data_IF_871232102253
#
_entry.id   IF_871232102253
#
_cell.length_a   1.000
_cell.length_b   1.000
_cell.length_c   1.000
_cell.angle_alpha   90.00
_cell.angle_beta   90.00
_cell.angle_gamma   90.00
#
_symmetry.space_group_name_H-M   'P 1'
#
loop_
_entity.id
_entity.type
_entity.pdbx_description
1 polymer ?
#
# COMPACT_ATOMS: atom_id res chain seq x y z
N UNK A 1 23.42 -38.23 82.41
CA UNK A 1 24.54 -38.56 81.15
C UNK A 1 24.04 -38.80 80.38
N UNK A 2 23.46 -38.11 78.84
CA UNK A 2 23.20 -38.69 77.70
C UNK A 2 24.33 -38.13 76.75
N UNK A 3 24.91 -38.35 75.80
CA UNK A 3 25.97 -37.94 75.31
C UNK A 3 25.54 -37.30 73.73
N UNK A 4 25.97 -36.33 73.82
CA UNK A 4 26.01 -35.03 72.48
C UNK A 4 26.63 -35.48 71.26
N UNK A 5 26.04 -35.89 70.36
CA UNK A 5 26.28 -36.12 69.24
C UNK A 5 26.64 -34.86 68.01
N UNK A 6 27.74 -34.79 67.30
CA UNK A 6 28.29 -33.91 66.62
C UNK A 6 26.88 -33.39 65.01
N UNK A 7 26.66 -32.16 64.77
CA UNK A 7 25.98 -32.69 63.71
C UNK A 7 26.84 -31.82 62.59
N UNK A 8 27.14 -32.53 61.63
CA UNK A 8 27.21 -32.36 60.20
C UNK A 8 26.95 -31.84 59.25
N UNK A 9 26.84 -30.84 59.13
CA UNK A 9 26.77 -29.75 57.93
C UNK A 9 27.38 -29.93 56.99
N UNK A 10 26.11 -30.69 55.91
CA UNK A 10 26.94 -30.79 54.41
C UNK A 10 26.64 -29.92 53.29
N UNK A 11 27.42 -29.07 53.33
CA UNK A 11 27.07 -28.04 52.46
C UNK A 11 26.76 -28.67 50.68
N UNK A 12 25.73 -28.15 50.43
CA UNK A 12 25.31 -28.76 49.32
C UNK A 12 25.63 -27.53 48.36
N UNK A 13 26.95 -27.83 47.84
CA UNK A 13 27.16 -26.68 46.52
C UNK A 13 26.25 -26.89 45.15
N UNK A 14 24.95 -25.96 44.93
CA UNK A 14 24.04 -26.22 43.67
C UNK A 14 25.08 -25.31 43.11
N UNK A 15 25.30 -25.84 41.81
CA UNK A 15 26.44 -25.49 40.24
C UNK A 15 24.61 -25.01 39.83
N UNK A 16 24.61 -24.09 39.58
CA UNK A 16 23.75 -23.64 38.62
C UNK A 16 24.53 -22.97 37.19
N UNK A 17 24.28 -24.45 36.60
CA UNK A 17 24.75 -23.95 35.06
C UNK A 17 23.49 -22.88 34.81
N UNK A 18 23.89 -22.10 34.58
CA UNK A 18 23.07 -21.24 33.30
C UNK A 18 23.50 -21.48 32.05
N UNK A 19 22.67 -22.12 31.30
CA UNK A 19 22.79 -22.76 30.00
C UNK A 19 22.14 -21.37 29.40
N UNK A 20 22.85 -20.72 28.76
CA UNK A 20 22.13 -19.41 28.03
C UNK A 20 21.84 -19.81 26.67
N UNK A 21 20.71 -20.34 26.86
CA UNK A 21 19.54 -20.40 25.85
C UNK A 21 20.14 -19.17 24.50
N UNK A 22 21.19 -19.09 23.71
CA UNK A 22 20.99 -18.68 22.37
C UNK A 22 19.54 -19.13 21.90
N UNK A 23 18.45 -18.85 22.18
CA UNK A 23 17.40 -18.47 21.43
C UNK A 23 18.06 -17.67 20.07
N UNK A 24 18.11 -17.73 19.30
CA UNK A 24 17.97 -17.26 17.81
C UNK A 24 16.73 -16.55 17.98
N UNK A 25 16.97 -14.98 18.22
CA UNK A 25 15.47 -14.24 18.22
C UNK A 25 15.22 -13.99 17.47
N UNK A 26 13.82 -14.78 16.57
CA UNK A 26 13.21 -14.98 15.47
C UNK A 26 12.77 -13.48 15.40
N UNK A 27 12.96 -13.21 14.00
CA UNK A 27 12.78 -11.48 13.34
C UNK A 27 10.94 -11.47 13.78
N UNK A 28 10.44 -10.42 14.14
CA UNK A 28 9.06 -10.28 14.06
C UNK A 28 8.68 -10.12 12.42
N UNK A 29 7.75 -10.70 11.80
CA UNK A 29 7.09 -10.49 10.83
C UNK A 29 5.85 -10.55 10.92
N UNK A 30 5.54 -9.69 9.66
CA UNK A 30 3.98 -9.01 9.71
C UNK A 30 3.17 -10.03 9.16
N UNK A 31 1.72 -10.38 9.95
CA UNK A 31 1.18 -11.62 9.27
C UNK A 31 1.09 -11.75 7.80
N UNK A 32 0.90 -13.24 7.36
CA UNK A 32 1.35 -14.19 6.45
C UNK A 32 2.62 -13.40 5.47
N UNK A 33 3.51 -12.90 6.00
CA UNK A 33 5.00 -12.28 5.68
C UNK A 33 5.96 -13.31 5.03
N UNK A 34 6.04 -13.63 4.17
CA UNK A 34 7.36 -14.82 4.11
C UNK A 34 8.80 -13.79 4.77
N UNK A 35 10.00 -14.84 5.33
CA UNK A 35 11.03 -14.28 5.80
C UNK A 35 11.27 -13.61 4.24
N UNK A 36 11.97 -12.63 4.96
CA UNK A 36 12.55 -11.44 4.12
C UNK A 36 13.99 -11.76 2.99
N UNK A 37 14.39 -11.79 1.82
CA UNK A 37 15.58 -11.83 1.57
C UNK A 37 16.73 -10.15 1.49
N UNK A 38 16.89 -10.14 2.27
CA UNK A 38 17.50 -8.82 2.79
C UNK A 38 18.87 -9.13 1.51
N UNK A 39 19.06 -9.78 0.65
CA UNK A 39 20.24 -9.85 0.02
C UNK A 39 20.21 -9.14 -1.52
N UNK A 40 18.86 -8.90 -1.21
CA UNK A 40 18.00 -7.87 -2.49
C UNK A 40 18.84 -6.49 -2.42
N UNK A 41 19.29 -6.33 -1.55
CA UNK A 41 19.85 -4.66 -1.53
C UNK A 41 20.81 -4.79 -1.81
N UNK A 42 21.91 -5.60 -2.51
CA UNK A 42 23.51 -5.79 -3.33
C UNK A 42 22.98 -4.99 -4.42
N UNK A 43 21.71 -4.86 -5.28
CA UNK A 43 21.08 -4.47 -6.46
C UNK A 43 21.08 -2.90 -6.17
N UNK A 44 21.28 -2.15 -4.82
CA UNK A 44 21.31 -0.84 -4.76
C UNK A 44 22.58 -0.10 -4.50
N UNK A 45 23.10 -0.92 -4.38
CA UNK A 45 24.80 -0.21 -3.92
C UNK A 45 25.26 0.87 -4.70
N UNK A 46 25.81 2.12 -4.10
CA UNK A 46 25.83 3.10 -4.79
C UNK A 46 24.78 3.80 -5.23
N UNK A 47 23.69 3.63 -5.24
CA UNK A 47 22.57 3.62 -6.57
C UNK A 47 21.92 5.27 -5.54
N UNK A 48 22.27 5.77 -4.66
CA UNK A 48 21.50 6.67 -3.38
C UNK A 48 22.37 7.42 -2.69
N UNK A 49 22.67 8.61 -2.65
CA UNK A 49 23.84 9.39 -1.66
C UNK A 49 23.51 9.57 -0.11
N UNK A 50 24.40 9.53 0.70
CA UNK A 50 23.44 9.89 2.42
C UNK A 50 22.66 10.60 2.77
N UNK A 51 23.03 11.93 2.28
CA UNK A 51 22.08 13.03 2.71
C UNK A 51 20.86 12.64 2.02
N UNK A 52 20.28 12.02 0.61
CA UNK A 52 19.13 12.01 0.37
C UNK A 52 18.29 10.74 0.58
N UNK A 53 19.61 9.48 1.29
CA UNK A 53 18.93 8.57 1.96
C UNK A 53 18.24 9.56 3.85
N UNK A 54 18.75 9.62 3.90
CA UNK A 54 18.40 10.54 5.21
C UNK A 54 17.46 11.40 4.90
N UNK A 55 17.20 12.21 3.84
CA UNK A 55 16.08 12.94 3.90
C UNK A 55 14.79 12.20 3.83
N UNK A 56 15.25 11.09 2.67
CA UNK A 56 13.48 10.34 2.58
C UNK A 56 13.46 9.41 3.78
N UNK A 57 14.01 8.98 3.98
CA UNK A 57 13.73 8.04 5.62
C UNK A 57 12.90 9.48 6.53
N UNK A 58 13.49 10.37 7.03
CA UNK A 58 13.29 11.45 7.81
C UNK A 58 11.76 12.20 7.20
N UNK A 59 11.67 12.51 5.95
CA UNK A 59 10.66 12.75 5.01
C UNK A 59 9.39 12.71 4.46
N UNK A 60 9.65 11.34 4.71
CA UNK A 60 8.88 10.85 3.56
C UNK A 60 8.32 9.16 3.92
N UNK A 61 9.69 8.70 4.12
CA UNK A 61 9.03 6.72 4.87
C UNK A 61 8.83 6.90 6.59
N UNK A 62 9.66 7.61 7.52
CA UNK A 62 9.73 7.21 9.18
C UNK A 62 10.17 8.57 9.63
N UNK A 63 9.33 9.39 9.43
CA UNK A 63 8.80 10.81 9.46
C UNK A 63 9.82 11.03 11.72
N UNK A 64 8.56 10.02 12.07
CA UNK A 64 8.79 10.06 13.36
C UNK A 64 10.60 10.03 13.73
N UNK A 65 11.44 9.30 13.03
CA UNK A 65 12.92 9.31 13.39
C UNK A 65 13.11 7.78 13.72
N UNK A 66 12.13 7.14 14.06
CA UNK A 66 12.15 5.51 14.69
C UNK A 66 13.45 4.55 13.92
N UNK A 67 13.46 5.06 12.25
CA UNK A 67 14.59 4.34 11.25
C UNK A 67 15.73 4.37 12.29
N UNK A 68 16.27 4.98 12.83
CA UNK A 68 17.69 5.25 13.36
C UNK A 68 17.86 3.74 14.72
N UNK A 69 16.75 3.37 14.98
CA UNK A 69 16.92 2.15 15.62
C UNK A 69 17.01 1.03 14.98
N UNK A 70 17.50 0.92 13.55
CA UNK A 70 17.33 -0.13 12.17
C UNK A 70 18.79 0.45 11.47
N UNK A 71 19.01 1.54 11.26
CA UNK A 71 20.06 2.51 10.01
C UNK A 71 20.81 3.50 10.30
N UNK A 72 22.03 2.89 10.31
CA UNK A 72 23.17 3.73 10.73
C UNK A 72 23.80 4.53 9.67
N UNK A 73 23.54 5.59 8.94
CA UNK A 73 24.03 6.56 7.89
C UNK A 73 25.53 7.26 8.67
N UNK A 74 26.45 6.84 6.99
CA UNK A 74 27.63 7.67 6.97
C UNK A 74 27.93 8.12 5.80
N UNK A 75 28.56 8.75 5.39
CA UNK A 75 29.27 8.92 4.45
C UNK A 75 29.10 8.07 3.41
N UNK A 76 30.01 6.95 3.34
CA UNK A 76 30.10 6.26 2.68
C UNK A 76 29.07 4.58 2.60
N UNK A 77 28.61 4.45 3.20
CA UNK A 77 27.34 3.25 3.41
C UNK A 77 26.31 3.33 4.91
N UNK A 78 25.64 2.87 4.52
CA UNK A 78 24.48 2.82 5.46
C UNK A 78 24.53 1.25 5.80
N UNK A 79 24.64 1.29 7.36
CA UNK A 79 24.36 -0.24 7.66
C UNK A 79 23.29 -0.56 8.06
N UNK A 80 22.60 -1.53 8.29
CA UNK A 80 21.18 -1.46 8.48
C UNK A 80 21.05 -2.91 8.96
N UNK A 81 20.19 -3.31 10.40
CA UNK A 81 20.11 -4.23 11.29
C UNK A 81 18.95 -4.63 10.98
N UNK A 82 19.11 -5.95 10.41
CA UNK A 82 17.92 -7.02 9.63
C UNK A 82 16.78 -7.34 11.10
N UNK A 83 17.64 -7.86 11.84
CA UNK A 83 16.43 -8.03 13.03
C UNK A 83 17.37 -7.84 14.33
N UNK A 84 16.72 -8.10 15.70
CA UNK A 84 18.35 -8.50 17.33
C UNK A 84 18.85 -9.41 16.79
N UNK A 85 20.03 -9.27 16.90
CA UNK A 85 21.21 -10.55 17.18
C UNK A 85 21.71 -10.78 15.69
N UNK A 86 21.22 -10.42 14.48
CA UNK A 86 21.89 -10.69 13.38
C UNK A 86 22.96 -9.64 12.93
N UNK A 87 23.64 -10.20 11.85
CA UNK A 87 25.03 -9.58 11.65
C UNK A 87 24.22 -7.97 10.68
N UNK A 88 25.06 -7.22 10.79
CA UNK A 88 24.45 -5.88 9.98
C UNK A 88 24.68 -5.76 8.77
N UNK A 89 23.69 -5.38 7.38
CA UNK A 89 23.89 -5.51 6.11
C UNK A 89 24.55 -4.01 6.34
N UNK A 90 25.81 -3.94 5.54
CA UNK A 90 26.42 -2.86 5.12
C UNK A 90 26.03 -2.12 3.33
N UNK A 91 25.41 -1.36 3.04
CA UNK A 91 24.90 -1.04 1.87
C UNK A 91 25.87 0.31 1.55
N UNK A 92 26.95 0.17 0.58
CA UNK A 92 27.43 0.71 -0.12
C UNK A 92 26.67 2.25 -0.48
N UNK A 93 27.48 3.49 -0.07
CA UNK A 93 26.58 4.75 -0.43
C UNK A 93 26.98 5.27 -1.93
N UNK A 94 26.42 6.37 -2.60
CA UNK A 94 27.41 6.86 -3.67
C UNK A 94 28.30 8.09 -3.29
N UNK A 95 29.64 8.13 -3.87
CA UNK A 95 30.87 8.98 -2.96
C UNK A 95 29.66 10.24 -3.13
N UNK A 96 30.38 11.21 -2.10
CA UNK A 96 29.78 12.88 -2.52
C UNK A 96 30.39 13.57 -3.66
N UNK A 97 29.87 14.33 -4.34
CA UNK A 97 30.08 14.96 -6.01
C UNK A 97 29.95 14.15 -7.09
N UNK A 98 29.61 12.67 -6.68
CA UNK A 98 29.31 11.67 -7.82
C UNK A 98 27.99 11.54 -8.33
N UNK A 99 27.86 11.09 -9.86
CA UNK A 99 26.16 10.37 -9.57
C UNK A 99 26.08 9.37 -9.02
N UNK A 100 24.77 8.99 -8.91
CA UNK A 100 24.22 7.87 -8.13
C UNK A 100 23.85 6.63 -9.14
N UNK A 101 24.66 5.10 -9.28
CA UNK A 101 24.42 4.12 -9.81
C UNK A 101 22.66 4.07 -10.18
N UNK A 102 22.41 3.86 -10.97
CA UNK A 102 21.20 3.34 -11.74
C UNK A 102 20.76 2.10 -10.62
N UNK A 103 19.45 2.23 -9.70
CA UNK A 103 19.40 1.10 -9.08
C UNK A 103 18.99 -0.29 -9.56
N UNK A 104 19.07 -1.30 -9.08
CA UNK A 104 18.26 -2.17 -9.81
C UNK A 104 16.82 -2.79 -9.26
N UNK A 105 16.15 -2.05 -10.21
CA UNK A 105 14.78 -2.44 -10.53
C UNK A 105 14.08 -2.57 -12.02
N UNK A 106 13.20 -3.26 -11.72
CA UNK A 106 12.53 -3.97 -13.19
C UNK A 106 11.70 -2.68 -13.77
N UNK A 107 11.20 -1.85 -12.94
CA UNK A 107 10.49 -0.89 -14.28
C UNK A 107 11.45 0.55 -14.51
N UNK A 108 10.82 1.22 -15.09
CA UNK A 108 11.67 2.37 -16.08
C UNK A 108 10.78 3.67 -15.20
N UNK A 109 11.50 4.68 -14.98
CA UNK A 109 11.08 6.07 -15.14
C UNK A 109 10.82 6.91 -16.14
N UNK A 110 9.90 7.92 -15.85
CA UNK A 110 9.68 8.74 -16.71
C UNK A 110 10.97 9.68 -17.56
N UNK A 111 11.85 9.73 -16.95
CA UNK A 111 13.03 9.94 -18.05
C UNK A 111 13.79 9.16 -18.65
N UNK A 112 13.97 7.68 -17.86
CA UNK A 112 14.17 6.79 -18.92
C UNK A 112 12.91 6.74 -20.41
N UNK A 113 12.54 7.19 -20.65
CA UNK A 113 11.68 6.66 -22.00
C UNK A 113 11.44 8.29 -22.87
N UNK A 114 11.15 7.42 -24.29
CA UNK A 114 10.83 8.11 -25.26
C UNK A 114 9.20 8.32 -25.54
N UNK A 115 8.65 9.41 -25.60
CA UNK A 115 7.27 9.10 -25.80
C UNK A 115 7.08 9.66 -27.14
N UNK A 116 6.23 8.70 -27.98
CA UNK A 116 5.85 9.22 -29.29
C UNK A 116 4.95 10.14 -30.11
N UNK A 117 4.54 10.43 -30.64
CA UNK A 117 3.86 11.49 -31.17
C UNK A 117 2.33 10.36 -31.52
N UNK A 118 1.61 10.98 -30.76
CA UNK A 118 -0.01 10.78 -30.81
C UNK A 118 -0.14 9.36 -30.02
N UNK A 119 1.06 8.91 -29.06
CA UNK A 119 0.80 7.60 -28.30
C UNK A 119 1.39 7.97 -27.04
N UNK A 120 0.99 8.64 -26.22
CA UNK A 120 1.83 9.22 -25.26
C UNK A 120 2.56 8.27 -23.85
N UNK A 121 1.70 7.36 -23.91
CA UNK A 121 1.91 6.05 -23.16
C UNK A 121 2.92 5.13 -24.03
N UNK A 122 3.25 5.38 -25.24
CA UNK A 122 3.97 4.04 -25.84
C UNK A 122 4.99 3.27 -25.40
N UNK A 123 5.10 2.00 -24.74
CA UNK A 123 5.79 1.29 -24.10
C UNK A 123 6.04 1.42 -22.93
N UNK A 124 5.15 1.96 -22.18
CA UNK A 124 4.77 2.15 -20.77
C UNK A 124 3.74 0.61 -20.28
N UNK A 125 4.41 -0.07 -18.98
CA UNK A 125 3.91 -1.22 -18.62
C UNK A 125 3.31 -0.61 -17.71
N UNK A 126 1.85 -1.39 -17.57
CA UNK A 126 0.82 -0.61 -16.46
C UNK A 126 0.09 -1.68 -15.81
N UNK A 127 0.12 -1.91 -14.52
CA UNK A 127 -0.67 -2.94 -13.53
C UNK A 127 -1.95 -2.01 -12.95
N UNK A 128 -3.27 -2.06 -13.42
CA UNK A 128 -4.42 -1.75 -12.77
C UNK A 128 -4.91 -2.99 -11.75
N UNK A 129 -4.88 -2.33 -10.49
CA UNK A 129 -4.97 -2.63 -9.08
C UNK A 129 -6.78 -2.53 -8.89
N UNK A 130 -7.87 -2.49 -9.34
CA UNK A 130 -9.19 -3.15 -8.36
C UNK A 130 -9.10 -2.78 -7.18
N UNK A 131 -9.10 -2.07 -6.42
CA UNK A 131 -9.95 -2.17 -5.15
C UNK A 131 -10.47 -3.48 -4.47
N UNK A 132 -10.07 -3.76 -3.43
CA UNK A 132 -11.52 -4.48 -2.96
C UNK A 132 -11.80 -6.18 -3.94
N UNK A 133 -12.42 -6.66 -3.35
CA UNK A 133 -13.06 -8.01 -4.06
C UNK A 133 -14.37 -8.18 -4.51
N UNK A 134 -15.36 -7.50 -4.18
CA UNK A 134 -16.88 -6.93 -4.69
C UNK A 134 -17.56 -8.43 -4.55
N UNK A 135 -18.68 -8.38 -4.76
CA UNK A 135 -19.38 -9.94 -5.01
C UNK A 135 -19.64 -10.37 -3.68
N UNK A 136 -19.42 -11.51 -3.49
CA UNK A 136 -19.69 -12.43 -2.56
C UNK A 136 -19.51 -11.93 -1.41
N UNK A 137 -17.97 -10.84 -1.78
CA UNK A 137 -17.20 -11.06 -0.03
C UNK A 137 -17.31 -9.21 0.33
N UNK A 138 -18.08 -8.40 -0.77
CA UNK A 138 -18.18 -6.94 -0.32
C UNK A 138 -18.84 -6.91 0.92
N UNK A 139 -19.29 -7.54 1.28
CA UNK A 139 -20.23 -7.51 3.09
C UNK A 139 -18.93 -7.96 4.19
N UNK A 140 -18.25 -8.93 3.70
CA UNK A 140 -17.46 -9.76 4.64
C UNK A 140 -16.22 -8.48 4.41
N UNK A 141 -15.59 -7.56 3.61
CA UNK A 141 -15.21 -6.26 3.77
C UNK A 141 -15.21 -5.39 4.24
N UNK A 142 -16.73 -5.14 4.77
CA UNK A 142 -17.26 -4.04 4.95
C UNK A 142 -17.18 -3.10 3.86
N UNK A 143 -17.34 -3.41 2.73
CA UNK A 143 -17.46 -1.89 1.49
C UNK A 143 -18.72 -2.44 0.86
N UNK A 144 -19.93 -2.99 1.18
CA UNK A 144 -21.03 -2.58 0.90
C UNK A 144 -22.27 -2.38 1.84
N UNK A 145 -23.06 -1.53 1.13
CA UNK A 145 -24.12 -0.92 1.62
C UNK A 145 -25.28 -1.00 0.78
N UNK A 146 -26.58 -0.96 0.91
CA UNK A 146 -27.78 -0.99 0.15
C UNK A 146 -29.07 0.02 0.88
N UNK A 147 -29.61 1.21 0.35
CA UNK A 147 -30.67 1.58 1.13
C UNK A 147 -32.20 1.45 0.37
N UNK A 148 -33.15 0.36 1.39
CA UNK A 148 -34.25 0.20 0.68
C UNK A 148 -34.52 -1.27 -0.37
N UNK A 149 -34.84 -0.64 -1.69
CA UNK A 149 -34.82 -1.10 -2.62
C UNK A 149 -33.76 -0.77 -3.32
N UNK A 150 -33.05 -0.05 -3.26
CA UNK A 150 -31.89 0.15 -4.27
C UNK A 150 -30.60 -0.94 -4.84
N UNK A 151 -30.14 -0.53 -5.65
CA UNK A 151 -29.05 -1.74 -6.22
C UNK A 151 -27.75 -1.24 -5.07
N UNK A 152 -27.32 -2.86 -4.51
CA UNK A 152 -26.16 -2.74 -3.53
C UNK A 152 -25.37 -1.73 -4.31
N UNK A 153 -24.45 -1.23 -3.43
CA UNK A 153 -23.09 -0.20 -3.65
C UNK A 153 -21.97 -1.18 -2.99
N UNK A 154 -21.03 -1.62 -4.01
CA UNK A 154 -20.62 -2.61 -3.91
C UNK A 154 -19.04 -1.94 -4.02
N UNK A 155 -17.99 -1.47 -3.45
CA UNK A 155 -16.72 -0.67 -3.67
C UNK A 155 -16.27 -1.57 -4.97
N UNK A 156 -15.84 -3.00 -4.59
CA UNK A 156 -15.22 -4.19 -5.01
C UNK A 156 -15.21 -3.93 -6.83
N UNK A 157 -17.11 -3.83 -7.00
CA UNK A 157 -17.52 -4.02 -8.43
C UNK A 157 -17.41 -2.53 -9.01
N UNK A 158 -17.35 -1.46 -8.46
CA UNK A 158 -17.24 -0.07 -9.05
C UNK A 158 -15.63 0.58 -9.45
N UNK A 159 -14.39 -0.20 -8.51
CA UNK A 159 -13.29 -0.25 -8.75
C UNK A 159 -13.40 -1.34 -10.24
N UNK A 160 -13.47 -2.21 -10.40
CA UNK A 160 -13.63 -3.20 -11.59
C UNK A 160 -14.28 -2.54 -12.78
N UNK A 161 -15.56 -1.45 -12.53
CA UNK A 161 -15.86 -1.28 -13.87
C UNK A 161 -14.95 -0.11 -14.31
N UNK A 162 -14.35 0.76 -13.64
CA UNK A 162 -13.59 1.93 -14.13
C UNK A 162 -12.42 1.31 -14.44
N UNK A 163 -11.59 0.19 -13.70
CA UNK A 163 -10.76 -0.36 -14.22
C UNK A 163 -10.87 -1.10 -15.91
N UNK A 164 -11.82 -1.75 -16.08
CA UNK A 164 -11.91 -1.97 -17.48
C UNK A 164 -11.94 -0.56 -18.37
N UNK A 165 -12.80 0.08 -18.49
CA UNK A 165 -12.42 1.34 -18.64
C UNK A 165 -11.41 2.26 -19.00
N UNK A 166 -10.86 2.26 -17.59
CA UNK A 166 -9.03 2.77 -17.87
C UNK A 166 -8.11 2.11 -18.51
N UNK A 167 -8.78 0.58 -18.84
CA UNK A 167 -7.72 -0.26 -19.63
C UNK A 167 -7.40 0.11 -20.85
N UNK A 168 -9.23 0.15 -21.18
CA UNK A 168 -8.86 0.49 -22.78
C UNK A 168 -8.81 1.93 -23.28
N UNK A 169 -8.78 3.25 -22.64
CA UNK A 169 -7.71 4.34 -22.25
C UNK A 169 -6.42 3.96 -22.93
N UNK A 170 -5.54 3.80 -21.88
CA UNK A 170 -4.51 3.47 -21.30
C UNK A 170 -3.66 3.09 -22.71
N UNK A 171 -4.46 1.95 -23.41
CA UNK A 171 -4.23 1.20 -24.51
C UNK A 171 -4.48 1.91 -25.80
N UNK A 172 -5.45 2.57 -25.84
CA UNK A 172 -5.83 3.69 -27.12
C UNK A 172 -4.37 4.56 -27.06
N UNK A 173 -4.21 5.14 -25.68
CA UNK A 173 -2.79 5.59 -25.42
C UNK A 173 -1.45 4.92 -25.69
N UNK A 174 -1.24 4.00 -26.05
CA UNK A 174 -0.36 3.15 -26.55
C UNK A 174 0.31 2.12 -25.44
N UNK A 175 -0.14 2.47 -24.45
CA UNK A 175 0.26 1.87 -22.87
C UNK A 175 0.39 0.15 -23.26
N UNK A 176 0.64 -0.93 -22.83
CA UNK A 176 0.70 -2.13 -22.52
C UNK A 176 -0.34 -2.39 -20.99
N UNK A 177 -1.05 -3.12 -21.13
CA UNK A 177 -1.73 -3.14 -20.06
C UNK A 177 -2.83 -4.29 -19.34
N UNK A 178 -2.54 -4.72 -17.90
CA UNK A 178 -2.89 -5.45 -17.09
C UNK A 178 -3.95 -5.38 -16.09
N UNK A 179 -4.85 -5.90 -15.65
CA UNK A 179 -5.52 -6.18 -14.34
C UNK A 179 -5.26 -6.80 -13.60
N UNK A 180 -4.74 -6.99 -12.31
CA UNK A 180 -4.40 -7.85 -11.04
C UNK A 180 -5.75 -8.83 -11.45
N UNK A 181 -6.95 -7.94 -11.16
CA UNK A 181 -8.22 -9.27 -11.24
C UNK A 181 -8.83 -8.46 -12.36
N UNK A 182 -9.55 -9.27 -13.01
CA UNK A 182 -11.11 -9.15 -14.21
C UNK A 182 -12.12 -9.28 -13.96
N UNK A 183 -12.48 -10.13 -12.88
CA UNK A 183 -13.63 -10.05 -12.11
C UNK A 183 -14.03 -10.05 -10.86
N UNK A 184 -14.95 -10.05 -10.17
CA UNK A 184 -15.00 -9.99 -9.07
C UNK A 184 -14.80 -11.76 -8.08
N UNK A 185 -13.75 -11.11 -6.84
CA UNK A 185 -13.34 -12.11 -6.09
C UNK A 185 -12.19 -12.24 -5.93
N UNK A 186 -11.73 -12.70 -5.20
CA UNK A 186 -10.32 -13.03 -4.58
C UNK A 186 -9.34 -13.47 -5.62
N UNK A 187 -8.34 -12.84 -5.49
CA UNK A 187 -6.86 -13.09 -6.64
C UNK A 187 -6.29 -14.66 -5.52
N UNK A 188 -6.55 -14.40 -4.15
CA UNK A 188 -5.83 -15.54 -3.50
C UNK A 188 -6.44 -16.83 -3.31
N UNK A 189 -5.83 -17.59 -3.33
CA UNK A 189 -6.27 -19.20 -2.85
C UNK A 189 -6.46 -19.49 -1.07
N UNK A 190 -5.83 -18.30 -0.50
CA UNK A 190 -6.51 -18.00 0.84
C UNK A 190 -8.33 -18.03 1.07
N UNK A 191 -8.55 -18.97 2.77
CA UNK A 191 -9.69 -18.47 2.50
C UNK A 191 -10.00 -18.50 3.98
N UNK A 192 -10.88 -17.63 5.04
CA UNK A 192 -10.89 -17.14 6.39
C UNK A 192 -10.87 -18.90 7.40
N UNK A 193 -11.37 -19.95 6.65
CA UNK A 193 -11.09 -21.13 7.71
C UNK A 193 -10.16 -21.73 7.55
N UNK A 194 -9.31 -21.29 6.81
CA UNK A 194 -7.69 -21.85 6.53
C UNK A 194 -7.18 -20.61 7.44
N UNK A 195 -7.18 -19.90 7.73
CA UNK A 195 -6.52 -18.79 8.91
C UNK A 195 -6.57 -18.37 10.32
N UNK A 196 -7.59 -19.23 10.94
CA UNK A 196 -7.77 -19.35 12.02
C UNK A 196 -6.70 -19.69 13.18
N UNK A 197 -6.10 -20.23 12.85
CA UNK A 197 -4.78 -20.35 13.92
C UNK A 197 -3.80 -19.31 13.77
N UNK A 198 -3.69 -18.35 12.72
CA UNK A 198 -2.73 -17.19 12.19
C UNK A 198 -3.42 -15.88 12.66
N UNK A 199 -4.84 -16.37 13.24
CA UNK A 199 -5.92 -15.36 13.39
C UNK A 199 -5.48 -14.71 15.19
N UNK A 200 -5.47 -16.34 15.79
CA UNK A 200 -5.45 -16.38 17.28
C UNK A 200 -3.93 -15.76 17.54
N UNK A 201 -3.29 -16.20 16.64
CA UNK A 201 -1.80 -15.90 17.22
C UNK A 201 -1.38 -14.28 16.88
N UNK A 202 -1.95 -13.60 15.59
CA UNK A 202 -1.97 -12.57 15.89
C UNK A 202 -2.59 -11.44 17.08
N UNK A 203 -3.89 -11.93 17.17
CA UNK A 203 -4.65 -11.17 18.55
C UNK A 203 -3.93 -11.57 19.72
N UNK A 204 -3.43 -12.23 19.70
CA UNK A 204 -2.70 -12.85 20.93
C UNK A 204 -1.39 -11.86 21.17
N UNK A 205 -0.17 -11.76 19.81
CA UNK A 205 0.95 -10.96 19.71
C UNK A 205 0.35 -9.16 20.09
N UNK A 206 -1.01 -9.28 19.43
CA UNK A 206 -1.38 -7.63 19.89
C UNK A 206 -1.92 -7.68 21.48
N UNK A 207 -2.44 -8.70 22.26
CA UNK A 207 -2.31 -8.26 23.34
C UNK A 207 -4.40 -8.22 23.45
N UNK A 208 -4.98 -8.42 22.70
CA UNK A 208 -6.34 -8.72 22.49
C UNK A 208 -6.97 -10.29 23.14
N UNK A 209 -8.04 -10.59 23.69
CA UNK A 209 -8.50 -11.38 24.48
C UNK A 209 -8.69 -12.24 23.11
N UNK A 210 -8.76 -13.34 22.73
CA UNK A 210 -9.09 -14.20 21.71
C UNK A 210 -10.57 -14.64 21.58
N UNK A 211 -11.80 -14.02 21.53
CA UNK A 211 -12.99 -14.91 21.39
C UNK A 211 -13.23 -15.73 20.03
N UNK A 212 -14.27 -16.27 19.92
CA UNK A 212 -14.64 -16.91 18.67
C UNK A 212 -14.81 -16.45 17.38
N UNK A 213 -15.63 -15.13 17.85
CA UNK A 213 -15.86 -14.16 16.92
C UNK A 213 -14.83 -12.74 16.71
N UNK A 214 -14.01 -12.35 17.22
CA UNK A 214 -12.51 -12.07 17.29
C UNK A 214 -12.27 -12.62 16.38
N UNK A 215 -11.53 -14.19 16.51
CA UNK A 215 -10.94 -15.09 15.55
C UNK A 215 -11.00 -14.93 14.19
N UNK A 216 -12.29 -15.02 13.80
CA UNK A 216 -13.68 -15.50 12.77
C UNK A 216 -13.06 -13.79 12.14
N UNK A 217 -13.54 -12.33 13.03
CA UNK A 217 -13.21 -11.17 11.88
C UNK A 217 -11.71 -10.93 11.80
N UNK A 218 -10.93 -11.92 12.21
CA UNK A 218 -9.36 -11.28 11.99
C UNK A 218 -8.93 -12.50 10.92
N UNK A 219 -9.30 -13.41 11.34
CA UNK A 219 -9.31 -14.12 9.96
C UNK A 219 -9.88 -14.02 8.78
N UNK A 220 -11.21 -13.51 8.92
CA UNK A 220 -11.45 -12.21 7.38
C UNK A 220 -10.43 -11.37 7.05
N UNK A 221 -10.24 -10.12 8.30
CA UNK A 221 -9.27 -9.48 8.01
C UNK A 221 -7.96 -9.89 6.85
N UNK A 222 -7.68 -10.94 7.61
CA UNK A 222 -6.01 -11.91 7.30
C UNK A 222 -7.01 -11.81 5.32
N UNK A 223 -7.56 -12.73 5.54
CA UNK A 223 -7.78 -12.75 4.17
C UNK A 223 -7.86 -11.61 3.14
N UNK A 224 -8.40 -10.75 3.44
CA UNK A 224 -9.21 -9.80 2.40
C UNK A 224 -7.85 -8.90 2.13
N UNK A 225 -7.90 -8.08 3.62
CA UNK A 225 -6.43 -7.37 3.80
C UNK A 225 -5.11 -7.70 3.83
N UNK A 226 -4.80 -9.00 3.71
CA UNK A 226 -3.79 -9.16 3.71
C UNK A 226 -3.30 -10.39 3.17
N UNK A 227 -3.94 -11.16 3.40
CA UNK A 227 -3.93 -12.48 1.68
C UNK A 227 -3.78 -12.08 0.41
N UNK A 228 -4.86 -11.36 0.11
CA UNK A 228 -5.14 -10.77 -1.07
C UNK A 228 -3.93 -10.06 -1.46
N UNK A 229 -4.37 -8.74 -0.99
CA UNK A 229 -3.04 -7.65 -1.17
C UNK A 229 -1.13 -8.37 -1.51
N UNK A 230 -1.52 -9.21 -0.87
CA UNK A 230 0.03 -10.04 -1.23
C UNK A 230 -0.04 -11.07 -2.22
N UNK A 231 -1.08 -11.50 -2.44
CA UNK A 231 -1.33 -12.05 -3.67
C UNK A 231 -0.94 -11.50 -5.09
N UNK A 232 -1.75 -10.56 -4.97
CA UNK A 232 -1.30 -9.20 -6.06
C UNK A 232 -0.37 -8.89 -6.03
N UNK A 233 0.58 -8.49 -5.07
CA UNK A 233 2.22 -7.94 -4.99
C UNK A 233 2.78 -8.84 -5.37
N UNK A 234 2.75 -10.25 -5.32
CA UNK A 234 3.38 -11.28 -6.11
C UNK A 234 3.08 -11.78 -7.45
N UNK A 235 1.74 -11.44 -8.11
CA UNK A 235 1.61 -11.38 -9.37
C UNK A 235 1.95 -10.34 -9.96
N UNK A 236 1.67 -8.74 -9.19
CA UNK A 236 2.58 -7.86 -9.92
C UNK A 236 4.10 -7.71 -10.24
N UNK A 237 5.10 -7.77 -8.94
CA UNK A 237 6.04 -7.85 -8.74
C UNK A 237 7.03 -9.38 -9.64
N UNK A 238 5.98 -10.43 -9.29
CA UNK A 238 7.22 -11.71 -10.41
C UNK A 238 6.34 -12.00 -11.81
N UNK A 239 5.25 -11.41 -11.94
CA UNK A 239 4.47 -12.05 -13.25
C UNK A 239 4.53 -10.48 -14.46
N UNK A 240 3.63 -9.59 -13.74
CA UNK A 240 3.42 -8.50 -14.46
C UNK A 240 4.87 -7.88 -14.67
N UNK A 241 5.46 -7.38 -14.25
CA UNK A 241 6.54 -6.16 -13.66
C UNK A 241 6.09 -5.12 -14.41
N UNK A 242 5.20 -4.19 -13.79
CA UNK A 242 4.91 -3.15 -14.55
C UNK A 242 6.04 -2.02 -14.12
N UNK A 243 5.73 -0.90 -15.29
CA UNK A 243 6.62 0.53 -15.09
C UNK A 243 5.81 0.94 -13.96
N UNK A 244 4.45 1.06 -14.02
CA UNK A 244 3.43 1.74 -12.76
C UNK A 244 1.95 0.71 -12.46
N UNK A 245 2.04 0.93 -11.13
CA UNK A 245 0.86 0.52 -10.73
C UNK A 245 -0.50 1.46 -10.73
N UNK A 246 -1.58 1.25 -11.17
CA UNK A 246 -2.78 2.16 -10.89
C UNK A 246 -3.93 1.73 -9.52
N UNK A 247 -4.00 2.04 -8.15
CA UNK A 247 -4.64 1.35 -7.68
C UNK A 247 -5.94 2.25 -7.58
N UNK A 248 -7.26 1.82 -7.53
CA UNK A 248 -8.23 2.34 -7.71
C UNK A 248 -9.41 1.98 -6.44
N UNK A 249 -9.99 3.43 -6.21
CA UNK A 249 -10.52 2.90 -5.31
C UNK A 249 -11.63 4.20 -4.65
N UNK A 250 -12.64 3.77 -4.04
CA UNK A 250 -13.69 4.87 -3.92
C UNK A 250 -13.52 5.41 -2.40
N UNK A 251 -13.94 6.64 -1.54
CA UNK A 251 -14.03 6.77 -0.06
C UNK A 251 -15.08 6.29 0.21
N UNK A 252 -14.58 6.20 1.59
CA UNK A 252 -16.42 6.22 2.14
C UNK A 252 -16.53 6.98 3.45
N UNK A 253 -17.32 7.30 4.05
CA UNK A 253 -17.91 8.28 5.21
C UNK A 253 -18.72 7.15 5.94
N UNK A 254 -18.66 7.53 7.26
CA UNK A 254 -19.34 6.48 8.50
C UNK A 254 -20.61 6.47 7.56
N UNK A 255 -21.53 5.23 7.41
CA UNK A 255 -22.79 4.85 7.31
C UNK A 255 -23.71 4.53 7.77
N UNK A 256 -23.31 4.53 9.68
CA UNK A 256 -23.94 4.36 10.61
C UNK A 256 -24.16 2.75 10.73
N UNK A 257 -25.47 1.91 11.06
CA UNK A 257 -26.00 0.83 11.11
C UNK A 257 -25.95 0.39 9.66
N UNK A 258 -25.13 -0.76 9.47
CA UNK A 258 -25.29 -1.36 8.36
C UNK A 258 -26.77 -1.76 7.91
N UNK A 259 -27.59 -2.15 8.89
CA UNK A 259 -29.10 -2.59 8.71
C UNK A 259 -29.57 -1.78 8.26
N UNK A 260 -29.33 -0.36 8.02
CA UNK A 260 -29.82 1.25 7.79
C UNK A 260 -29.28 2.25 7.59
N UNK A 261 -28.36 2.14 6.41
CA UNK A 261 -27.19 2.96 6.15
C UNK A 261 -27.47 4.27 6.03
N UNK A 262 -27.33 5.41 6.72
CA UNK A 262 -27.34 6.47 5.70
C UNK A 262 -26.27 7.11 4.77
N UNK A 263 -26.91 8.08 4.19
CA UNK A 263 -26.04 9.30 3.02
C UNK A 263 -25.41 10.54 3.99
N UNK A 264 -24.49 10.37 3.26
CA UNK A 264 -23.62 11.81 3.66
C UNK A 264 -23.76 12.80 2.46
N UNK A 265 -23.57 14.50 2.85
CA UNK A 265 -23.51 15.13 1.85
C UNK A 265 -22.00 15.44 1.47
N UNK A 266 -21.02 14.90 2.27
CA UNK A 266 -19.34 15.22 2.04
C UNK A 266 -19.22 14.40 0.66
N UNK A 267 -18.69 14.90 0.26
CA UNK A 267 -17.78 14.58 -1.30
C UNK A 267 -16.56 14.79 -1.52
N UNK A 268 -15.75 14.25 -1.89
CA UNK A 268 -14.12 14.76 -1.69
C UNK A 268 -13.18 13.46 -2.34
N UNK A 269 -11.87 14.09 -2.59
CA UNK A 269 -11.05 12.85 -3.56
C UNK A 269 -9.58 13.84 -3.02
N UNK A 270 -8.53 12.52 -2.64
CA UNK A 270 -7.23 12.62 -2.76
C UNK A 270 -6.89 11.05 -3.32
N UNK A 271 -5.38 11.21 -3.50
CA UNK A 271 -4.21 9.91 -3.70
C UNK A 271 -3.61 10.06 -2.64
N UNK A 272 -2.48 8.77 -2.82
CA UNK A 272 -1.82 8.13 -1.15
C UNK A 272 -0.55 7.77 -2.10
N UNK A 273 0.55 8.46 -1.76
CA UNK A 273 1.56 7.81 -2.05
C UNK A 273 2.44 7.13 -0.21
N UNK A 274 3.08 6.15 -1.12
CA UNK A 274 3.84 5.25 -0.11
C UNK A 274 4.91 5.98 1.23
N UNK A 275 4.38 6.04 2.07
CA UNK A 275 5.16 6.09 3.35
C UNK A 275 4.61 6.52 4.66
N UNK A 276 5.15 7.53 5.73
CA UNK A 276 4.72 7.38 6.82
C UNK A 276 4.21 6.37 7.93
N UNK A 277 5.51 5.32 7.78
CA UNK A 277 5.41 4.53 8.77
C UNK A 277 6.05 4.72 10.18
N UNK A 278 5.29 4.17 10.78
CA UNK A 278 5.64 3.98 12.57
C UNK A 278 6.76 3.24 13.26
N UNK A 279 7.22 3.75 14.10
CA UNK A 279 8.46 2.68 14.81
C UNK A 279 7.46 1.26 14.89
N UNK A 280 6.31 1.14 15.60
CA UNK A 280 5.97 -0.42 15.71
C UNK A 280 5.85 -0.84 13.98
N UNK A 281 5.76 -0.52 13.23
CA UNK A 281 5.61 -1.05 11.67
C UNK A 281 6.86 -1.51 11.49
N UNK A 282 8.25 -0.56 11.46
CA UNK A 282 9.03 -0.79 11.40
C UNK A 282 9.94 -2.18 12.28
N UNK A 283 9.29 -2.48 13.46
CA UNK A 283 9.46 -3.86 14.02
C UNK A 283 9.64 -4.73 13.62
N UNK A 284 8.76 -5.09 12.53
CA UNK A 284 8.27 -6.26 11.41
C UNK A 284 9.50 -6.04 10.09
N UNK A 285 10.44 -7.26 10.00
CA UNK A 285 11.15 -7.15 9.37
C UNK A 285 11.22 -6.96 7.62
N UNK A 286 9.78 -7.67 7.27
CA UNK A 286 9.38 -7.54 6.20
C UNK A 286 8.76 -6.27 5.74
N UNK A 287 8.65 -5.31 6.97
CA UNK A 287 7.72 -3.70 6.30
C UNK A 287 9.61 -3.42 5.97
N UNK A 288 10.30 -3.16 6.98
CA UNK A 288 11.61 -2.71 6.57
C UNK A 288 12.25 -2.66 5.42
N UNK A 289 12.16 -3.71 4.64
CA UNK A 289 13.04 -4.15 3.90
C UNK A 289 11.70 -3.86 2.60
N UNK A 290 10.83 -3.99 2.30
CA UNK A 290 9.83 -3.48 1.46
C UNK A 290 9.89 -2.08 1.34
N UNK A 291 9.96 -1.28 2.51
CA UNK A 291 9.85 -0.26 2.34
C UNK A 291 11.61 0.29 1.53
N UNK A 292 12.53 -0.51 2.31
CA UNK A 292 13.66 0.19 1.70
C UNK A 292 14.21 0.01 0.07
N UNK A 293 13.63 -1.72 0.15
CA UNK A 293 13.32 -1.26 -1.63
C UNK A 293 12.30 -0.46 -2.45
N UNK A 294 11.35 0.10 -1.86
CA UNK A 294 10.94 1.52 -2.80
C UNK A 294 11.67 2.65 -2.40
N UNK A 295 12.33 3.19 -1.19
CA UNK A 295 13.17 4.13 -0.95
C UNK A 295 14.08 4.02 -2.34
N UNK A 296 15.19 3.00 -2.22
CA UNK A 296 16.41 2.69 -2.89
C UNK A 296 16.27 2.41 -4.61
N UNK A 297 15.07 1.73 -4.78
CA UNK A 297 14.40 2.02 -6.08
C UNK A 297 13.99 3.35 -6.27
N UNK A 298 14.31 4.54 -5.82
CA UNK A 298 13.62 5.43 -6.55
C UNK A 298 12.20 6.07 -6.55
N UNK A 299 10.98 5.05 -5.95
CA UNK A 299 9.83 5.23 -6.45
C UNK A 299 9.06 6.48 -6.34
N UNK A 300 9.53 7.11 -4.80
CA UNK A 300 8.78 8.11 -4.53
C UNK A 300 8.62 9.49 -5.78
N UNK A 301 9.78 9.68 -6.51
CA UNK A 301 9.68 10.36 -7.24
C UNK A 301 8.65 10.47 -8.24
N UNK A 302 8.44 9.62 -8.86
CA UNK A 302 7.65 8.92 -9.82
C UNK A 302 6.04 8.79 -9.30
N UNK A 303 5.63 7.97 -8.33
CA UNK A 303 4.50 8.35 -7.24
C UNK A 303 4.21 9.79 -7.00
N UNK A 304 4.83 10.91 -6.96
CA UNK A 304 5.03 11.92 -6.40
C UNK A 304 4.52 12.89 -7.72
N UNK A 305 5.18 12.96 -9.21
CA UNK A 305 4.97 13.12 -10.49
C UNK A 305 3.61 13.08 -10.92
N UNK A 306 3.35 11.69 -11.06
CA UNK A 306 2.76 11.00 -12.03
C UNK A 306 1.54 11.55 -10.81
N UNK A 307 1.35 11.24 -9.68
CA UNK A 307 0.19 11.73 -8.63
C UNK A 307 0.02 12.95 -8.90
N UNK A 308 0.61 13.96 -8.80
CA UNK A 308 0.58 15.43 -8.89
C UNK A 308 -0.30 15.76 -10.58
N UNK A 309 0.10 15.15 -11.81
CA UNK A 309 -0.97 15.18 -13.05
C UNK A 309 -2.54 14.79 -12.67
N UNK A 310 -2.48 13.49 -12.07
CA UNK A 310 -3.99 12.19 -11.81
C UNK A 310 -4.48 12.88 -10.75
N UNK A 311 -4.23 13.92 -10.06
CA UNK A 311 -5.02 14.71 -9.22
C UNK A 311 -5.19 15.62 -9.28
N UNK A 312 -4.60 16.60 -10.35
CA UNK A 312 -5.14 17.98 -11.09
C UNK A 312 -6.28 17.51 -12.26
N UNK A 313 -5.96 16.36 -12.60
CA UNK A 313 -6.91 15.67 -13.70
C UNK A 313 -8.46 15.79 -13.19
N UNK A 314 -8.18 15.06 -12.47
CA UNK A 314 -9.47 14.16 -11.71
C UNK A 314 -10.25 15.56 -10.75
N UNK A 315 -9.61 16.39 -10.25
CA UNK A 315 -10.39 17.61 -9.65
C UNK A 315 -10.76 18.00 -10.91
N UNK A 316 -10.23 18.65 -11.70
CA UNK A 316 -11.11 19.54 -12.78
C UNK A 316 -12.23 18.95 -13.46
N UNK A 317 -11.83 17.36 -13.72
CA UNK A 317 -13.47 16.65 -13.74
C UNK A 317 -14.18 16.36 -13.05
N UNK A 318 -13.86 16.33 -11.73
CA UNK A 318 -14.92 15.88 -10.85
C UNK A 318 -15.75 17.13 -10.23
N UNK A 319 -14.98 18.55 -9.95
CA UNK A 319 -14.91 19.65 -9.34
C UNK A 319 -14.92 19.22 -7.58
N UNK A 320 -14.42 17.62 -7.19
CA UNK A 320 -14.36 17.42 -5.63
C UNK A 320 -13.38 18.44 -5.08
N UNK A 321 -13.59 18.90 -3.62
CA UNK A 321 -12.32 19.36 -2.62
C UNK A 321 -11.67 18.44 -2.72
N UNK A 322 -10.58 18.51 -1.80
CA UNK A 322 -9.53 17.92 -1.32
C UNK A 322 -10.05 16.99 0.06
N UNK A 323 -9.90 15.97 0.07
CA UNK A 323 -10.05 15.56 1.61
C UNK A 323 -8.76 16.22 2.47
N UNK A 324 -8.96 16.06 4.14
CA UNK A 324 -8.12 16.42 4.89
C UNK A 324 -8.01 15.73 6.11
N UNK A 325 -6.85 14.48 5.90
CA UNK A 325 -6.51 13.79 7.72
C UNK A 325 -6.37 14.85 8.40
N UNK A 326 -7.15 14.17 9.74
CA UNK A 326 -6.72 14.76 11.15
C UNK A 326 -5.55 14.01 12.13
N UNK A 327 -5.72 13.50 11.73
CA UNK A 327 -4.75 12.08 12.62
C UNK A 327 -3.35 11.44 12.03
N UNK A 328 -2.31 11.30 13.01
CA UNK A 328 -0.97 11.05 12.55
C UNK A 328 -0.39 10.08 11.94
N UNK A 329 -1.23 9.36 11.24
CA UNK A 329 -1.42 8.47 9.94
C UNK A 329 -1.30 8.50 8.43
N UNK A 330 -1.30 9.68 8.49
CA UNK A 330 -1.08 10.69 7.04
C UNK A 330 -0.37 11.61 7.14
N UNK A 331 0.11 12.57 6.52
CA UNK A 331 1.22 14.02 6.19
C UNK A 331 0.65 13.95 4.79
N UNK A 332 1.01 15.71 4.54
CA UNK A 332 1.03 16.32 3.10
C UNK A 332 2.04 15.73 2.69
N UNK A 333 2.05 14.97 0.96
CA UNK A 333 2.86 14.81 0.08
C UNK A 333 3.95 16.21 -0.25
N UNK A 334 3.04 17.23 -0.66
CA UNK A 334 3.98 18.01 -1.63
C UNK A 334 2.38 19.57 -0.96
N UNK A 335 2.87 20.38 -1.86
CA UNK A 335 1.54 21.94 -1.23
C UNK A 335 0.45 21.48 -1.81
N UNK A 336 0.42 20.26 -2.82
CA UNK A 336 -1.40 20.00 -3.55
C UNK A 336 -1.66 19.35 -2.34
N UNK A 337 -2.75 20.02 -2.40
CA UNK A 337 -3.93 19.66 -0.89
C UNK A 337 -4.64 18.10 -1.16
N UNK A 338 -4.12 17.73 -2.70
CA UNK A 338 -5.01 16.24 -2.68
C UNK A 338 -4.04 15.24 -2.56
N UNK A 339 -2.55 15.00 -2.35
CA UNK A 339 -1.59 14.44 -1.81
C UNK A 339 -0.94 14.39 -0.78
N UNK A 340 -1.29 13.17 -0.38
CA UNK A 340 -1.14 12.55 1.23
C UNK A 340 -0.03 11.23 1.06
N UNK A 341 0.78 11.33 2.44
CA UNK A 341 1.52 10.41 2.43
C UNK A 341 1.33 9.44 3.35
N UNK A 342 1.06 7.95 2.93
CA UNK A 342 0.28 7.19 4.29
C UNK A 342 1.00 5.52 3.81
N UNK A 343 1.56 4.99 4.86
CA UNK A 343 1.57 3.77 5.28
C UNK A 343 0.17 2.77 4.86
N UNK A 344 -0.24 2.49 3.35
CA UNK A 344 -0.32 1.27 3.23
C UNK A 344 0.24 -0.19 2.47
N UNK A 345 -0.43 -1.06 2.94
CA UNK A 345 0.06 -2.28 2.22
C UNK A 345 0.41 -2.49 1.21
N UNK A 346 -0.73 -1.91 0.17
CA UNK A 346 -0.57 -2.36 -1.12
C UNK A 346 0.44 -1.26 -1.88
N UNK A 347 0.46 -0.24 -0.99
CA UNK A 347 1.65 1.07 -1.80
C UNK A 347 3.01 0.26 -1.66
N UNK A 348 3.24 -0.24 0.13
CA UNK A 348 4.44 -0.61 0.20
C UNK A 348 4.64 -2.23 -0.93
N UNK A 349 4.16 -2.92 -1.07
CA UNK A 349 4.05 -4.12 -1.42
C UNK A 349 4.45 -4.52 -2.83
N UNK A 350 3.91 -3.18 -3.91
CA UNK A 350 4.38 -3.30 -5.04
C UNK A 350 5.86 -2.75 -4.93
N UNK A 351 6.36 -3.04 -5.67
CA UNK A 351 8.19 -2.86 -5.82
C UNK A 351 7.97 -1.79 -6.67
N UNK A 352 7.11 -1.48 -7.95
CA UNK A 352 7.73 0.09 -8.66
C UNK A 352 6.01 1.22 -8.09
N UNK A 353 6.45 2.01 -8.75
CA UNK A 353 5.47 3.63 -8.41
C UNK A 353 3.97 3.05 -8.22
N UNK A 354 3.08 3.73 -7.88
CA UNK A 354 1.90 3.42 -7.30
C UNK A 354 1.65 4.96 -7.77
N UNK A 355 0.17 4.90 -8.31
CA UNK A 355 -0.72 5.93 -8.37
C UNK A 355 -1.58 5.26 -7.75
N UNK A 356 -2.21 5.58 -6.26
CA UNK A 356 -3.27 5.41 -5.23
C UNK A 356 -4.47 6.26 -5.23
N UNK A 357 -5.56 6.15 -6.15
CA UNK A 357 -6.35 6.96 -6.41
C UNK A 357 -8.28 6.86 -5.13
N UNK A 358 -8.41 7.69 -4.59
CA UNK A 358 -9.50 7.57 -4.09
C UNK A 358 -10.02 8.81 -4.07
N UNK A 359 -10.80 9.35 -4.91
CA UNK A 359 -11.74 9.89 -5.59
C UNK A 359 -13.20 9.24 -4.71
N UNK A 360 -14.63 10.53 -4.79
CA UNK A 360 -15.22 10.69 -4.63
C UNK A 360 -16.12 9.27 -2.91
N UNK A 361 -17.03 9.84 -2.88
CA UNK A 361 -17.21 9.16 -1.26
C UNK A 361 -18.34 8.34 -1.78
N UNK A 362 -18.69 7.17 -2.14
CA UNK A 362 -19.64 5.65 -2.65
C UNK A 362 -20.81 6.30 -1.34
N UNK A 363 -21.23 6.50 -0.57
CA UNK A 363 -22.45 6.99 0.51
C UNK A 363 -22.80 7.94 0.28
N UNK A 364 -21.97 9.45 -0.53
CA UNK A 364 -22.55 10.12 -0.70
C UNK A 364 -23.60 10.49 -1.47
N UNK A 365 -24.48 11.53 -1.05
CA UNK A 365 -25.97 11.38 -1.75
C UNK A 365 -25.66 11.77 -3.59
N UNK A 366 -24.91 12.80 -3.80
CA UNK A 366 -24.81 12.70 -5.59
C UNK A 366 -23.82 11.49 -6.41
N UNK A 367 -23.23 10.76 -5.29
CA UNK A 367 -22.20 9.04 -5.88
C UNK A 367 -23.47 8.71 -5.97
N UNK A 368 -24.23 8.08 -4.43
CA UNK A 368 -25.04 6.94 -4.81
C UNK A 368 -25.87 7.16 -5.55
N UNK A 369 -26.56 8.13 -6.38
CA UNK A 369 -27.62 8.58 -6.94
C UNK A 369 -26.73 8.11 -8.74
N UNK A 370 -25.87 8.80 -8.89
CA UNK A 370 -24.99 8.29 -10.36
C UNK A 370 -24.58 6.66 -10.43
N UNK A 371 -24.89 6.25 -8.90
CA UNK A 371 -24.02 4.72 -9.00
C UNK A 371 -25.31 3.79 -9.06
N UNK A 372 -26.81 4.71 -8.49
CA UNK A 372 -27.79 4.08 -9.03
C UNK A 372 -28.09 3.93 -10.35
N UNK A 373 -27.57 4.57 -11.06
CA UNK A 373 -28.43 5.38 -12.69
C UNK A 373 -27.11 3.83 -13.56
N UNK A 374 -26.28 3.43 -12.60
CA UNK A 374 -24.86 2.73 -13.78
C UNK A 374 -24.23 3.14 -15.00
N UNK A 375 -23.68 2.97 -15.55
CA UNK A 375 -22.51 3.09 -17.10
C UNK A 375 -24.17 3.71 -17.60
N UNK A 376 -23.47 4.52 -18.32
CA UNK A 376 -24.34 4.93 -19.52
C UNK A 376 -22.59 5.84 -20.82
N UNK A 377 -23.38 5.54 -22.03
CA UNK A 377 -22.53 5.97 -23.08
C UNK A 377 -22.66 7.79 -23.22
N UNK A 378 -21.65 8.56 -23.43
CA UNK A 378 -21.66 10.25 -23.85
C UNK A 378 -22.40 10.70 -22.43
N UNK A 379 -23.12 11.61 -22.63
CA UNK A 379 -23.27 13.09 -21.49
C UNK A 379 -25.50 12.23 -21.27
N UNK A 380 -25.63 12.03 -19.74
CA UNK A 380 -26.66 11.93 -19.25
C UNK A 380 -27.32 13.11 -18.74
N UNK A 381 -28.31 13.34 -18.47
CA UNK A 381 -28.68 14.95 -17.42
C UNK A 381 -29.15 13.78 -15.91
N UNK A 382 -28.39 14.38 -14.79
CA UNK A 382 -28.37 13.74 -13.72
C UNK A 382 -28.43 15.04 -12.97
N UNK A 383 -29.72 15.18 -12.20
CA UNK A 383 -30.34 15.88 -11.29
C UNK A 383 -30.11 17.35 -11.84
N UNK A 384 -30.26 17.40 -13.22
CA UNK A 384 -30.36 18.64 -13.98
C UNK A 384 -29.15 19.43 -14.72
N UNK A 385 -28.13 18.55 -14.40
CA UNK A 385 -26.38 18.56 -15.35
C UNK A 385 -26.57 17.34 -16.06
N UNK A 386 -25.65 17.83 -17.89
CA UNK A 386 -25.25 17.24 -18.51
C UNK A 386 -24.11 16.44 -17.91
N UNK A 387 -23.48 15.19 -17.68
CA UNK A 387 -22.71 14.57 -16.87
C UNK A 387 -22.45 13.28 -17.36
N UNK A 388 -21.56 12.58 -17.65
CA UNK A 388 -20.59 11.17 -18.08
C UNK A 388 -21.15 10.44 -17.09
N UNK A 389 -21.05 9.04 -17.36
CA UNK A 389 -20.71 7.84 -15.97
C UNK A 389 -19.75 8.26 -15.10
N UNK A 390 -20.28 7.80 -13.89
CA UNK A 390 -19.20 8.39 -12.83
C UNK A 390 -17.97 7.50 -13.55
N UNK A 391 -18.17 5.95 -14.03
CA UNK A 391 -17.33 5.44 -13.67
C UNK A 391 -16.31 5.74 -14.87
N UNK A 392 -16.63 5.96 -16.39
CA UNK A 392 -15.99 6.83 -17.19
C UNK A 392 -15.57 7.76 -16.79
N UNK A 393 -15.94 9.20 -16.27
CA UNK A 393 -15.56 10.24 -15.52
C UNK A 393 -14.27 10.10 -14.62
N UNK A 394 -14.15 8.85 -13.71
CA UNK A 394 -12.87 8.58 -13.23
C UNK A 394 -11.88 8.43 -14.17
N UNK A 395 -12.28 7.16 -14.93
CA UNK A 395 -11.19 6.37 -16.00
C UNK A 395 -10.29 7.07 -16.80
N UNK A 396 -11.24 8.50 -17.78
CA UNK A 396 -11.05 9.50 -18.21
C UNK A 396 -9.98 10.35 -17.57
N UNK A 397 -10.55 10.52 -16.31
CA UNK A 397 -9.49 11.59 -15.87
C UNK A 397 -8.34 11.45 -15.16
N UNK A 398 -8.07 9.41 -14.53
CA UNK A 398 -7.21 8.81 -14.38
C UNK A 398 -5.83 9.23 -15.72
N UNK A 399 -6.72 8.65 -16.99
CA UNK A 399 -6.09 8.09 -18.23
C UNK A 399 -4.98 9.48 -18.55
N UNK A 400 -5.90 10.55 -18.43
CA UNK A 400 -5.60 11.83 -19.15
C UNK A 400 -4.05 12.60 -18.31
N UNK A 401 -4.76 12.42 -16.94
CA UNK A 401 -3.39 12.20 -15.97
C UNK A 401 -2.51 12.26 -16.06
N UNK A 402 -2.15 10.52 -16.13
CA UNK A 402 -1.13 9.94 -16.73
C UNK A 402 -0.28 10.35 -18.05
N UNK A 403 -1.34 10.66 -18.95
CA UNK A 403 -0.96 10.75 -20.58
C UNK A 403 -0.57 12.20 -20.50
N UNK A 404 -0.48 13.68 -19.43
CA UNK A 404 -0.02 14.45 -19.17
C UNK A 404 1.44 14.46 -18.99
N UNK A 405 1.80 13.24 -17.57
CA UNK A 405 2.74 13.05 -17.04
C UNK A 405 3.78 12.43 -17.65
N UNK A 406 3.56 11.20 -18.49
CA UNK A 406 4.45 10.51 -19.37
C UNK A 406 4.57 10.77 -20.75
N UNK A 407 3.82 11.45 -21.26
CA UNK A 407 3.88 12.51 -22.74
C UNK A 407 4.11 13.37 -22.68
N UNK A 408 4.13 14.56 -21.78
CA UNK A 408 4.85 15.59 -21.85
C UNK A 408 6.76 15.45 -21.94
N UNK A 409 6.95 16.48 -22.86
CA UNK A 409 8.21 16.77 -22.64
C UNK A 409 8.81 16.71 -21.65
N UNK A 410 10.13 16.15 -21.34
CA UNK A 410 11.03 16.64 -20.38
C UNK A 410 11.77 17.82 -20.46
N UNK A 411 11.05 18.59 -19.55
CA UNK A 411 12.17 19.69 -19.76
C UNK A 411 13.42 19.83 -18.87
#
# INVERSE_FOLDING_TARGET
MLPTFPVITAAILTLFCAATALGEQVGMLSPLAPPPDWGVLRGYAGSIRAEELERLLSEVYVPDGSWREWIVITPGEAVITPRPGAGPIRLPLAPPGTDPKRPSRFWKSRSERVPLPGKPLAGLRIAIDPGHLGGNFAQMEARWFRIGASKPVEEGEMTLIVAKFLKERLEAMGAEVWLTRSRNGATTSLRPAKLLGTALSSLREEGVNPSPERIRHEAERLFYRVGEIRARARLVNAKIRPDLVVCLHFNAEEWGNPAHPSLTEKNHLHLLLSGSMSGSELRHEDERITMLVKLLGGTHAEELGASECVSRSLAAATGLPPFTYHGGNARPASSNPYLWIRNLLANRLFECPVVYCEPYVMNSRPVFDRVQIGDYPGLRNVGGVRMPSIYREYADAVARGLAEYYGGASH
#
